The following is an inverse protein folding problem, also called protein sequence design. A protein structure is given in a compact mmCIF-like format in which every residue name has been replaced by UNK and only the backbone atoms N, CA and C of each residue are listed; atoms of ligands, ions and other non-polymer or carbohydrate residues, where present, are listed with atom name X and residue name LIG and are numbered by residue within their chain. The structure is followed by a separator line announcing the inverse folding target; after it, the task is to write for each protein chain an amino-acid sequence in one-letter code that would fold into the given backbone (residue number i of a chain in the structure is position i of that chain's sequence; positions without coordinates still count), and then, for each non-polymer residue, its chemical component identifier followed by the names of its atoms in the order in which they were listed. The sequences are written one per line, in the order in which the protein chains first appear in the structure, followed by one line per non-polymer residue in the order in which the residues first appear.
data_IF_254831566216
#
_entry.id   IF_254831566216
#
_cell.length_a   1.000
_cell.length_b   1.000
_cell.length_c   1.000
_cell.angle_alpha   90.00
_cell.angle_beta   90.00
_cell.angle_gamma   90.00
#
_symmetry.space_group_name_H-M   'P 1'
#
loop_
_entity.id
_entity.type
_entity.pdbx_description
1 polymer ?
#
# COMPACT_ATOMS: atom_id res chain seq x y z
N UNK A 1 -3.79 27.90 -12.43
CA UNK A 1 -4.44 28.41 -13.34
C UNK A 1 -5.65 27.39 -13.35
N UNK A 2 -6.82 27.30 -13.68
CA UNK A 2 -8.07 26.41 -13.69
C UNK A 2 -8.11 26.22 -15.11
N UNK A 3 -8.46 25.26 -15.58
CA UNK A 3 -9.37 24.25 -17.10
C UNK A 3 -9.48 23.16 -16.59
N UNK A 4 -11.02 23.06 -16.75
CA UNK A 4 -11.74 22.36 -16.90
C UNK A 4 -12.54 21.52 -18.11
N UNK A 5 -12.43 19.98 -18.27
CA UNK A 5 -13.72 19.60 -19.47
C UNK A 5 -12.95 19.20 -20.51
N UNK A 6 -12.91 17.76 -20.94
CA UNK A 6 -13.51 16.75 -21.88
C UNK A 6 -12.67 15.17 -21.65
N UNK A 7 -12.90 14.44 -21.87
CA UNK A 7 -14.26 14.02 -22.75
C UNK A 7 -14.68 12.61 -21.65
N UNK A 8 -16.00 12.53 -21.29
CA UNK A 8 -16.73 10.80 -21.10
C UNK A 8 -16.87 10.51 -22.21
N UNK A 9 -17.53 9.30 -22.21
CA UNK A 9 -18.00 8.55 -23.04
C UNK A 9 -17.95 7.28 -23.93
N UNK A 10 -17.29 6.55 -23.35
CA UNK A 10 -16.97 5.34 -23.89
C UNK A 10 -17.59 4.35 -23.05
N UNK A 11 -18.91 4.00 -22.91
CA UNK A 11 -19.99 2.94 -22.48
C UNK A 11 -19.83 1.78 -23.36
N UNK A 12 -18.76 0.50 -22.97
CA UNK A 12 -19.40 -0.64 -22.61
C UNK A 12 -19.67 -1.45 -24.22
N UNK A 13 -19.06 -2.87 -24.31
CA UNK A 13 -19.96 -3.86 -24.06
C UNK A 13 -19.37 -4.88 -22.98
N UNK A 14 -20.49 -5.27 -21.82
CA UNK A 14 -20.40 -6.53 -21.04
C UNK A 14 -19.90 -7.48 -21.79
N UNK A 15 -18.94 -8.83 -21.53
CA UNK A 15 -19.14 -10.01 -22.03
C UNK A 15 -20.23 -10.95 -21.64
N UNK A 16 -21.63 -10.98 -22.27
CA UNK A 16 -22.66 -12.10 -21.67
C UNK A 16 -22.13 -13.47 -22.40
N UNK A 17 -22.13 -14.60 -22.01
CA UNK A 17 -22.08 -15.81 -22.75
C UNK A 17 -23.84 -15.85 -23.23
N UNK A 18 -23.99 -16.86 -24.23
CA UNK A 18 -24.84 -17.24 -24.61
C UNK A 18 -26.04 -18.36 -23.94
N UNK A 19 -27.35 -18.39 -23.83
CA UNK A 19 -28.26 -19.36 -23.64
C UNK A 19 -27.68 -20.54 -23.96
N UNK A 20 -27.71 -21.90 -23.73
CA UNK A 20 -27.99 -23.21 -23.92
C UNK A 20 -29.24 -23.24 -24.44
N UNK A 21 -30.25 -23.44 -25.22
CA UNK A 21 -31.50 -23.95 -25.37
C UNK A 21 -31.84 -25.17 -24.73
N UNK A 22 -33.17 -25.57 -24.46
CA UNK A 22 -33.58 -26.55 -24.75
C UNK A 22 -35.08 -25.92 -24.15
N UNK A 23 -35.68 -26.76 -25.11
CA UNK A 23 -37.49 -26.81 -25.21
C UNK A 23 -38.15 -27.28 -24.12
N UNK A 24 -39.54 -26.93 -23.62
CA UNK A 24 -40.87 -27.69 -23.98
C UNK A 24 -40.85 -28.18 -22.89
N UNK A 25 -41.86 -28.46 -21.59
CA UNK A 25 -43.15 -28.61 -21.16
C UNK A 25 -43.74 -28.87 -19.72
N UNK A 26 -44.66 -27.95 -18.85
CA UNK A 26 -45.44 -28.30 -18.78
C UNK A 26 -45.21 -29.47 -17.29
N UNK A 27 -45.68 -28.81 -16.33
CA UNK A 27 -46.51 -29.20 -15.30
C UNK A 27 -45.99 -29.46 -13.49
N UNK A 28 -46.89 -29.14 -12.86
CA UNK A 28 -46.84 -29.82 -11.34
C UNK A 28 -46.26 -29.82 -10.17
N UNK A 29 -46.53 -29.19 -9.29
CA UNK A 29 -45.90 -29.48 -7.85
C UNK A 29 -46.19 -30.78 -7.26
N UNK A 30 -45.17 -31.02 -6.53
CA UNK A 30 -45.72 -31.22 -5.27
C UNK A 30 -44.56 -31.29 -4.16
N UNK A 31 -44.42 -30.33 -3.01
CA UNK A 31 -44.05 -31.08 -1.92
C UNK A 31 -42.82 -32.43 -1.86
N UNK A 32 -41.67 -31.50 -0.85
CA UNK A 32 -41.22 -32.73 0.55
C UNK A 32 -40.22 -32.46 1.02
N UNK A 33 -40.09 -31.65 1.82
CA UNK A 33 -38.97 -32.24 3.18
C UNK A 33 -37.54 -32.55 2.77
N UNK A 34 -36.63 -30.96 3.41
CA UNK A 34 -35.47 -31.60 4.02
C UNK A 34 -34.20 -31.73 3.65
N UNK A 35 -33.17 -31.05 3.83
CA UNK A 35 -31.71 -31.43 4.11
C UNK A 35 -30.96 -29.54 4.69
N UNK A 36 -30.87 -29.36 5.98
CA UNK A 36 -29.68 -28.05 6.17
C UNK A 36 -28.27 -28.62 5.10
N UNK A 37 -28.09 -27.79 4.47
CA UNK A 37 -27.16 -27.01 3.88
C UNK A 37 -26.54 -25.81 4.23
N UNK A 38 -26.54 -25.71 5.92
CA UNK A 38 -25.79 -24.10 6.13
C UNK A 38 -24.26 -24.54 5.67
N UNK A 39 -24.09 -23.73 4.47
CA UNK A 39 -23.00 -23.47 3.31
C UNK A 39 -21.80 -22.59 4.65
N UNK A 40 -21.28 -23.84 5.51
CA UNK A 40 -20.20 -22.86 6.14
C UNK A 40 -19.33 -22.09 5.23
N UNK A 41 -19.67 -20.85 4.53
CA UNK A 41 -18.28 -20.81 4.31
C UNK A 41 -17.30 -20.85 5.53
N UNK A 42 -16.26 -21.53 4.66
CA UNK A 42 -15.33 -21.42 5.53
C UNK A 42 -14.51 -20.33 5.66
N UNK A 43 -14.97 -20.15 7.08
CA UNK A 43 -13.49 -19.14 8.00
C UNK A 43 -12.31 -19.57 7.17
N UNK A 44 -11.83 -19.64 6.72
CA UNK A 44 -10.78 -19.73 6.49
C UNK A 44 -9.87 -18.90 7.86
N UNK A 45 -9.49 -20.12 9.02
CA UNK A 45 -9.02 -19.92 10.31
C UNK A 45 -8.33 -18.98 10.43
N UNK A 46 -9.06 -17.65 10.87
CA UNK A 46 -8.31 -16.50 11.06
C UNK A 46 -6.93 -16.75 11.07
N UNK A 47 -6.48 -16.38 9.84
CA UNK A 47 -5.17 -16.77 9.32
C UNK A 47 -3.84 -16.07 9.70
N UNK A 48 -3.79 -16.39 11.06
CA UNK A 48 -2.92 -15.87 12.10
C UNK A 48 -3.61 -14.95 12.25
N UNK A 49 -3.37 -13.77 13.46
CA UNK A 49 -3.18 -12.34 13.53
C UNK A 49 -2.05 -11.84 12.84
N UNK A 50 -1.98 -11.07 11.72
CA UNK A 50 -0.83 -10.77 11.03
C UNK A 50 0.43 -10.24 11.64
N UNK A 51 1.04 -11.16 11.52
CA UNK A 51 2.87 -10.55 12.43
C UNK A 51 3.02 -9.09 11.77
N UNK A 52 2.65 -8.43 10.51
CA UNK A 52 2.89 -7.38 9.88
C UNK A 52 2.12 -6.52 10.57
N UNK A 53 0.67 -6.88 10.94
CA UNK A 53 -0.03 -5.75 11.46
C UNK A 53 0.23 -5.00 12.87
N UNK A 54 0.69 -6.20 14.03
CA UNK A 54 1.27 -6.41 15.53
C UNK A 54 2.92 -5.52 15.25
N UNK A 55 3.52 -5.54 14.24
CA UNK A 55 4.69 -5.10 14.07
C UNK A 55 4.60 -3.19 13.47
N UNK A 56 3.81 -3.33 12.74
CA UNK A 56 3.26 -2.42 12.44
C UNK A 56 2.88 -1.19 13.09
N UNK A 57 1.99 -1.72 14.00
CA UNK A 57 1.42 -0.97 15.46
C UNK A 57 2.74 -0.32 16.09
N UNK A 58 3.52 -1.52 16.15
CA UNK A 58 4.80 -1.07 17.27
C UNK A 58 5.61 -0.45 16.10
N UNK A 59 5.96 0.01 14.85
CA UNK A 59 6.60 0.56 14.16
C UNK A 59 6.25 1.93 14.35
N UNK A 60 4.59 2.19 14.15
CA UNK A 60 4.19 3.44 14.31
C UNK A 60 3.86 4.07 15.55
N UNK A 61 3.64 3.08 16.77
CA UNK A 61 3.86 4.31 17.91
C UNK A 61 5.03 4.51 18.44
N UNK A 62 6.30 3.75 17.87
CA UNK A 62 7.90 4.58 17.65
C UNK A 62 8.06 5.52 17.02
N UNK A 63 8.04 5.64 15.82
CA UNK A 63 7.88 6.98 14.80
C UNK A 63 7.16 7.37 14.74
N UNK A 64 6.14 7.71 15.15
CA UNK A 64 5.19 8.23 15.56
C UNK A 64 5.69 10.01 16.21
N UNK A 65 6.47 10.15 17.37
CA UNK A 65 7.09 11.46 17.52
C UNK A 65 7.73 11.72 16.22
N UNK A 66 8.74 10.96 15.91
CA UNK A 66 9.48 11.61 14.35
C UNK A 66 8.61 12.11 12.92
N UNK A 67 7.16 11.38 12.80
CA UNK A 67 6.53 11.62 12.26
C UNK A 67 6.20 13.31 12.35
N UNK A 68 5.32 13.60 13.22
CA UNK A 68 4.79 14.61 13.84
C UNK A 68 5.90 15.97 13.50
N UNK A 69 7.32 15.32 13.18
CA UNK A 69 8.21 16.55 13.53
C UNK A 69 8.61 17.45 12.16
N UNK A 70 8.07 16.50 11.24
CA UNK A 70 8.07 16.47 9.71
C UNK A 70 7.37 17.66 9.51
N UNK A 71 7.36 18.66 8.71
CA UNK A 71 6.84 19.78 7.91
C UNK A 71 6.97 19.01 6.49
N UNK A 72 5.30 18.54 6.62
CA UNK A 72 4.98 17.56 5.43
C UNK A 72 4.35 18.77 4.26
N UNK A 73 4.46 20.45 4.76
CA UNK A 73 4.23 21.54 3.95
C UNK A 73 5.37 21.89 3.44
N UNK A 74 6.71 21.29 3.58
CA UNK A 74 7.78 21.72 2.95
C UNK A 74 7.84 21.59 1.29
N UNK A 75 8.50 22.64 0.82
CA UNK A 75 8.94 22.26 -0.87
C UNK A 75 10.05 21.74 -0.79
N UNK A 76 10.34 21.16 -0.35
CA UNK A 76 11.64 20.17 -0.32
C UNK A 76 11.32 18.73 -0.92
N UNK A 77 10.24 18.29 -0.94
CA UNK A 77 9.48 16.77 -1.08
C UNK A 77 9.21 17.05 -3.11
N UNK A 78 8.79 17.80 -3.09
CA UNK A 78 9.13 18.50 -4.78
C UNK A 78 10.35 18.71 -5.67
N UNK A 79 11.27 18.28 -5.12
CA UNK A 79 12.85 18.88 -5.56
C UNK A 79 13.65 17.51 -5.93
N UNK A 80 14.36 17.00 -6.64
CA UNK A 80 15.35 16.20 -6.94
C UNK A 80 16.68 17.16 -7.25
N UNK A 81 17.40 17.93 -6.63
CA UNK A 81 18.34 18.68 -6.94
C UNK A 81 19.77 18.47 -7.97
N UNK A 82 19.76 18.01 -9.11
CA UNK A 82 20.82 17.98 -10.32
C UNK A 82 20.47 16.55 -10.50
N UNK A 83 19.37 15.93 -9.94
CA UNK A 83 19.48 14.59 -10.37
C UNK A 83 18.98 14.18 -11.69
N UNK A 84 19.78 13.18 -12.38
CA UNK A 84 19.46 13.08 -13.92
C UNK A 84 18.73 12.27 -14.12
N UNK A 85 18.06 12.65 -15.52
CA UNK A 85 16.13 12.58 -15.85
C UNK A 85 16.06 11.12 -16.24
N UNK A 86 17.57 10.41 -16.96
CA UNK A 86 17.63 9.41 -17.67
C UNK A 86 17.68 8.14 -16.07
N UNK A 87 18.73 8.64 -15.67
CA UNK A 87 18.45 7.41 -14.11
C UNK A 87 17.47 7.72 -13.24
N UNK A 88 16.56 8.96 -13.09
CA UNK A 88 15.21 9.13 -12.40
C UNK A 88 14.09 7.94 -12.96
N UNK A 89 14.01 8.55 -14.31
CA UNK A 89 13.36 7.17 -15.06
C UNK A 89 13.47 5.81 -15.10
N UNK A 90 14.78 5.38 -14.87
CA UNK A 90 15.01 3.96 -14.60
C UNK A 90 14.62 2.99 -13.30
N UNK A 91 14.55 4.31 -12.96
CA UNK A 91 14.85 4.33 -11.39
C UNK A 91 13.07 4.09 -11.10
N UNK A 92 12.59 5.08 -11.53
CA UNK A 92 10.83 4.71 -11.64
C UNK A 92 10.18 3.46 -12.48
N UNK A 93 11.24 3.34 -13.12
CA UNK A 93 10.92 1.56 -13.78
C UNK A 93 11.28 0.42 -13.16
N UNK A 94 11.86 0.37 -12.26
CA UNK A 94 12.03 -0.30 -11.18
C UNK A 94 10.82 -0.55 -10.11
N UNK A 95 10.44 0.90 -9.74
CA UNK A 95 9.18 1.17 -9.13
C UNK A 95 8.07 0.27 -9.76
N UNK A 96 7.52 0.48 -11.08
CA UNK A 96 6.52 0.58 -11.67
C UNK A 96 6.57 -1.66 -11.95
N UNK A 97 7.70 -1.91 -12.16
CA UNK A 97 8.12 -3.55 -12.10
C UNK A 97 7.60 -4.49 -10.73
N UNK A 98 8.40 -3.39 -9.99
CA UNK A 98 7.31 -3.85 -8.46
C UNK A 98 5.84 -3.92 -8.35
N UNK A 99 5.34 -2.81 -8.59
CA UNK A 99 3.84 -2.03 -8.38
C UNK A 99 3.31 -3.57 -9.41
N UNK A 100 3.97 -3.35 -10.83
CA UNK A 100 2.89 -4.68 -11.38
C UNK A 100 2.92 -6.12 -11.13
N UNK A 101 3.85 -6.34 -9.98
CA UNK A 101 4.30 -7.75 -9.41
C UNK A 101 3.38 -7.80 -8.49
N UNK A 102 2.87 -6.78 -7.29
CA UNK A 102 2.39 -6.67 -5.67
C UNK A 102 1.14 -7.57 -6.20
N UNK A 103 0.44 -8.05 -4.85
CA UNK A 103 -0.83 -8.37 -4.66
C UNK A 103 -1.96 -8.01 -5.32
N UNK A 104 -2.78 -7.89 -6.04
CA UNK A 104 -3.64 -6.82 -6.16
C UNK A 104 -4.92 -6.28 -5.24
N UNK A 105 -5.12 -6.99 -4.06
CA UNK A 105 -5.81 -6.91 -2.98
C UNK A 105 -4.96 -6.23 -1.70
N UNK A 106 -3.67 -6.19 -1.92
CA UNK A 106 -2.64 -5.92 -0.83
C UNK A 106 -2.36 -4.58 -1.60
N UNK A 107 -2.50 -3.90 -2.65
CA UNK A 107 -2.36 -3.04 -3.39
C UNK A 107 -3.01 -1.96 -3.14
N UNK A 108 -4.78 -2.92 -3.55
CA UNK A 108 -6.24 -1.92 -3.48
C UNK A 108 -5.92 -1.52 -1.48
N UNK A 109 -5.86 -2.11 -0.66
CA UNK A 109 -5.96 -1.80 0.31
C UNK A 109 -4.68 -0.60 0.89
N UNK A 110 -3.97 -0.92 0.49
CA UNK A 110 -2.55 0.47 0.72
C UNK A 110 -3.31 1.74 0.16
N UNK A 111 -3.55 1.51 -1.00
CA UNK A 111 -4.49 3.13 -1.73
C UNK A 111 -5.51 3.48 -0.92
N UNK A 112 -6.64 2.80 -0.50
CA UNK A 112 -7.54 2.92 0.26
C UNK A 112 -6.78 3.41 2.05
N UNK A 113 -6.92 2.91 2.48
CA UNK A 113 -5.47 3.42 3.88
C UNK A 113 -5.02 4.82 3.57
N UNK A 114 -4.12 5.12 2.69
CA UNK A 114 -3.90 6.18 2.26
C UNK A 114 -4.83 7.66 1.98
N UNK A 115 -5.96 7.01 1.34
CA UNK A 115 -7.10 7.60 0.84
C UNK A 115 -7.87 8.29 1.85
N UNK A 116 -8.27 7.16 2.72
CA UNK A 116 -8.78 7.52 4.32
C UNK A 116 -8.03 8.25 5.38
N UNK A 117 -6.66 8.15 5.36
CA UNK A 117 -5.97 9.39 5.99
C UNK A 117 -6.00 10.51 5.61
N UNK A 118 -5.66 10.50 4.26
CA UNK A 118 -6.01 12.24 3.29
C UNK A 118 -7.69 12.91 4.05
N UNK A 119 -8.51 11.92 4.53
CA UNK A 119 -9.99 12.74 5.01
C UNK A 119 -9.51 12.83 6.11
N UNK A 120 -8.41 12.50 7.30
CA UNK A 120 -8.37 12.98 8.62
C UNK A 120 -7.26 13.67 8.98
N UNK A 121 -6.54 14.23 7.91
CA UNK A 121 -5.22 15.25 8.12
C UNK A 121 -5.64 16.86 8.48
N UNK A 122 -4.91 16.93 9.50
CA UNK A 122 -4.76 18.38 10.09
C UNK A 122 -3.98 18.95 8.83
N UNK A 123 -4.39 20.46 9.42
CA UNK A 123 -3.46 21.78 8.95
C UNK A 123 -2.18 22.01 8.42
N UNK A 124 -1.26 20.87 9.15
CA UNK A 124 0.20 20.23 8.98
C UNK A 124 0.59 19.93 8.07
N UNK A 125 -0.67 18.85 7.24
CA UNK A 125 -0.88 17.30 6.99
C UNK A 125 -0.42 16.54 7.46
N UNK A 126 -0.50 16.58 9.22
CA UNK A 126 -0.07 15.00 9.87
C UNK A 126 -1.70 14.45 9.71
N UNK A 127 -1.13 12.99 9.94
CA UNK A 127 -2.33 12.08 9.88
C UNK A 127 -2.51 11.49 11.25
N UNK A 128 -3.67 11.20 12.23
CA UNK A 128 -3.55 10.56 13.40
C UNK A 128 -2.90 9.01 13.41
N UNK A 129 -2.74 8.57 14.48
CA UNK A 129 -1.67 7.70 14.72
C UNK A 129 -2.01 6.53 14.22
N UNK A 130 -3.69 6.20 14.48
CA UNK A 130 -4.49 4.69 13.69
C UNK A 130 -4.44 4.65 12.10
N UNK A 131 -4.46 5.95 11.49
CA UNK A 131 -4.22 5.92 10.19
C UNK A 131 -2.67 5.92 9.62
N UNK A 132 -2.08 6.07 10.45
CA UNK A 132 -0.07 6.00 10.20
C UNK A 132 -0.37 4.00 10.67
N UNK A 133 -0.97 3.48 11.62
CA UNK A 133 -0.52 2.71 11.60
C UNK A 133 -1.24 1.45 10.32
N UNK A 134 -2.73 1.46 10.06
CA UNK A 134 -3.41 1.54 9.15
C UNK A 134 -2.06 1.53 7.57
N UNK A 135 -1.63 2.26 7.17
CA UNK A 135 -1.05 2.83 6.09
C UNK A 135 0.26 1.64 6.51
N UNK A 136 1.09 1.39 7.83
CA UNK A 136 2.34 1.03 7.62
C UNK A 136 1.98 -0.42 7.53
N UNK A 137 0.88 -1.02 8.18
CA UNK A 137 0.53 -2.69 8.09
C UNK A 137 0.21 -2.86 6.34
N UNK A 138 -0.63 -1.69 5.68
CA UNK A 138 -1.10 -1.72 4.57
C UNK A 138 0.60 -2.04 3.58
N UNK A 139 1.52 -0.91 3.85
CA UNK A 139 2.72 -1.13 3.00
C UNK A 139 3.63 -2.57 3.23
N UNK A 140 3.66 -3.45 4.48
CA UNK A 140 4.45 -4.02 4.86
C UNK A 140 3.51 -5.30 4.16
N UNK A 141 1.98 -5.33 4.18
CA UNK A 141 1.80 -6.19 2.84
C UNK A 141 1.73 -5.98 1.78
N UNK A 142 2.11 -4.97 1.37
CA UNK A 142 2.28 -4.54 -0.03
C UNK A 142 3.96 -5.28 -0.73
N UNK A 143 4.67 -4.69 0.29
CA UNK A 143 6.14 -5.20 0.28
C UNK A 143 6.42 -7.01 0.67
N UNK A 144 5.88 -7.60 1.32
CA UNK A 144 5.87 -8.91 1.31
C UNK A 144 5.15 -9.63 0.42
N UNK A 145 4.19 -8.95 -0.78
CA UNK A 145 3.61 -9.95 -2.08
C UNK A 145 4.28 -9.71 -3.10
N UNK A 146 5.68 -9.02 -2.73
CA UNK A 146 6.94 -9.24 -3.95
C UNK A 146 7.81 -10.03 -3.89
N UNK A 147 8.50 -10.50 -4.39
CA UNK A 147 10.00 -11.22 -4.63
C UNK A 147 10.94 -10.27 -3.95
N UNK A 148 12.04 -10.57 -2.94
CA UNK A 148 12.96 -9.94 -1.90
C UNK A 148 13.98 -9.08 -3.23
N UNK A 149 14.31 -9.65 -4.12
CA UNK A 149 15.13 -9.01 -5.06
C UNK A 149 14.17 -7.55 -6.18
N UNK A 150 13.29 -7.82 -6.00
CA UNK A 150 12.40 -6.54 -6.16
C UNK A 150 12.28 -5.18 -5.96
N UNK A 151 12.15 -5.03 -4.58
CA UNK A 151 12.12 -4.42 -3.95
C UNK A 151 13.63 -3.82 -3.13
N UNK A 152 14.61 -4.80 -4.03
CA UNK A 152 16.32 -4.27 -2.90
C UNK A 152 16.69 -4.22 -4.85
N UNK A 153 15.86 -3.98 -6.02
CA UNK A 153 16.09 -3.07 -7.54
C UNK A 153 15.56 -1.81 -7.19
N UNK A 154 14.34 -1.43 -6.30
CA UNK A 154 14.29 -0.01 -6.36
C UNK A 154 14.88 0.42 -5.16
N UNK A 155 15.24 -0.08 -4.13
CA UNK A 155 16.25 0.81 -3.06
C UNK A 155 17.30 0.91 -3.87
N UNK A 156 17.99 -0.02 -4.47
CA UNK A 156 19.57 0.26 -5.21
C UNK A 156 18.88 1.47 -6.49
N UNK A 157 18.11 1.08 -7.01
CA UNK A 157 17.77 2.13 -8.33
C UNK A 157 17.47 4.04 -7.77
N UNK A 158 16.97 3.95 -7.14
CA UNK A 158 16.50 5.29 -5.75
C UNK A 158 17.78 5.71 -5.47
N UNK A 159 18.62 4.76 -4.44
CA UNK A 159 19.93 5.45 -4.15
C UNK A 159 20.86 5.28 -5.41
N UNK A 160 21.17 5.27 -6.49
CA UNK A 160 22.34 5.74 -7.28
C UNK A 160 21.84 7.65 -8.14
N UNK A 161 20.12 7.34 -7.85
CA UNK A 161 19.35 8.84 -7.68
C UNK A 161 19.52 9.92 -6.68
N UNK A 162 19.60 9.41 -5.63
CA UNK A 162 19.53 10.11 -4.68
C UNK A 162 20.54 10.33 -3.91
N UNK A 163 21.24 11.49 -3.80
CA UNK A 163 22.51 11.72 -2.66
C UNK A 163 22.51 11.52 -1.51
N UNK A 164 22.58 10.04 -1.15
CA UNK A 164 22.12 9.77 0.23
C UNK A 164 22.41 10.24 1.22
N UNK A 165 23.79 10.12 1.58
CA UNK A 165 24.63 10.94 2.42
C UNK A 165 24.07 12.25 2.68
N UNK A 166 24.08 13.24 1.60
CA UNK A 166 23.58 15.08 1.54
C UNK A 166 22.55 14.93 2.27
N UNK A 167 21.56 13.89 1.56
CA UNK A 167 19.92 14.13 1.80
C UNK A 167 19.71 13.80 2.85
N UNK A 168 20.32 12.31 3.11
CA UNK A 168 19.80 12.04 4.79
C UNK A 168 20.22 12.79 6.14
N UNK A 169 21.55 13.49 5.65
CA UNK A 169 22.00 14.50 6.82
C UNK A 169 21.07 15.58 7.09
N UNK A 170 20.77 16.29 5.42
CA UNK A 170 19.79 17.18 5.58
C UNK A 170 18.66 16.79 6.20
N UNK A 171 17.72 16.02 5.78
CA UNK A 171 16.54 15.30 6.58
C UNK A 171 16.81 15.42 7.66
N UNK A 172 17.94 14.35 8.46
CA UNK A 172 18.15 14.32 9.66
C UNK A 172 18.06 15.86 10.43
N UNK A 173 18.54 16.54 10.00
CA UNK A 173 18.94 17.79 10.48
C UNK A 173 17.58 18.82 11.04
N UNK A 174 16.54 18.33 10.26
CA UNK A 174 15.46 19.21 10.30
C UNK A 174 14.15 18.48 11.42
N UNK A 175 14.64 17.42 12.34
CA UNK A 175 13.90 16.86 13.26
C UNK A 175 15.13 16.05 14.12
N UNK A 176 14.21 15.51 15.15
CA UNK A 176 15.26 15.58 16.26
C UNK A 176 16.03 13.81 16.03
N UNK A 177 17.05 14.08 16.49
CA UNK A 177 18.06 12.69 15.76
C UNK A 177 17.93 11.57 16.97
N UNK A 178 17.32 11.66 17.87
CA UNK A 178 16.99 10.69 18.97
C UNK A 178 15.29 9.78 18.00
N UNK A 179 14.43 10.82 18.10
CA UNK A 179 13.10 10.33 17.57
C UNK A 179 12.91 9.62 16.09
N UNK A 180 14.82 10.43 15.21
CA UNK A 180 14.76 9.43 14.13
C UNK A 180 15.39 8.24 14.08
N UNK A 181 16.33 8.52 14.99
CA UNK A 181 17.19 6.80 15.19
C UNK A 181 15.91 6.25 15.84
N UNK A 182 15.49 6.11 16.68
CA UNK A 182 14.08 5.69 17.11
C UNK A 182 13.38 4.79 16.17
N UNK A 183 12.84 5.60 14.93
CA UNK A 183 11.96 5.39 13.79
C UNK A 183 12.71 4.55 13.17
N UNK A 184 14.03 4.73 12.94
CA UNK A 184 15.04 4.17 11.91
C UNK A 184 15.03 2.62 12.62
N UNK A 185 15.37 2.25 14.14
CA UNK A 185 15.19 1.21 14.56
C UNK A 185 14.10 0.43 14.87
N UNK A 186 13.32 0.88 15.06
CA UNK A 186 11.35 0.79 14.29
C UNK A 186 11.51 -0.02 13.51
N UNK A 187 11.87 0.63 12.13
CA UNK A 187 11.75 -0.06 10.89
C UNK A 187 12.67 -1.11 10.19
N UNK A 188 13.90 -1.18 11.14
CA UNK A 188 14.71 -2.46 10.81
C UNK A 188 13.76 -3.63 11.45
N UNK A 189 13.28 -3.49 12.18
CA UNK A 189 12.74 -4.53 13.34
C UNK A 189 11.35 -4.63 12.57
N UNK A 190 10.92 -3.97 12.02
CA UNK A 190 9.39 -4.45 10.86
C UNK A 190 9.72 -4.61 10.00
N UNK A 191 10.53 -4.55 9.28
CA UNK A 191 11.33 -5.03 8.04
C UNK A 191 11.51 -5.99 7.82
N UNK A 192 12.31 -6.68 9.26
CA UNK A 192 12.41 -8.51 9.68
C UNK A 192 11.63 -8.94 9.11
N UNK A 193 10.49 -8.64 9.97
CA UNK A 193 8.74 -9.34 10.11
C UNK A 193 8.27 -9.19 8.59
N UNK A 194 8.43 -8.09 7.84
CA UNK A 194 7.54 -8.15 6.71
C UNK A 194 9.12 -9.07 6.05
N UNK A 195 9.79 -8.99 5.92
CA UNK A 195 10.93 -10.33 5.10
C UNK A 195 10.32 -11.99 5.29
N UNK A 196 10.03 -11.72 6.66
CA UNK A 196 9.60 -13.42 7.07
C UNK A 196 7.73 -13.85 6.32
N UNK A 197 7.45 -13.07 5.84
CA UNK A 197 6.07 -13.01 5.22
C UNK A 197 6.46 -12.81 3.69
N UNK A 198 7.36 -12.80 3.54
CA UNK A 198 7.58 -12.27 2.13
C UNK A 198 7.75 -13.40 0.74
N UNK A 199 6.86 -13.16 -0.11
CA UNK A 199 6.80 -14.42 -1.13
C UNK A 199 8.20 -14.89 -2.10
#
# INVERSE_FOLDING_TARGET
MVAVVALCNLWLPAFVPPPAGQSLRHGVLPVFAGAAAVHVLGAAPAALADKIDDAATKLSAASYPFLKEIDWTSPVYGNLPNANPVKVLAAINKALVMGGSMDSAALKAGVLAHAKAIEHVDSKGMIPLPDYETINAAIGHMVASVPKNQVIDVYNAFGDVVKKEEVGAYMKSLVNSADAEAAYKAFWEFKDVVATAQR
#
